data_IF_541757016728
#
_entry.id   IF_541757016728
#
_cell.length_a   1.000
_cell.length_b   1.000
_cell.length_c   1.000
_cell.angle_alpha   90.00
_cell.angle_beta   90.00
_cell.angle_gamma   90.00
#
_symmetry.space_group_name_H-M   'P 1'
#
loop_
_entity.id
_entity.type
_entity.pdbx_description
1 polymer ?
#
# COMPACT_ATOMS: atom_id res chain seq x y z
N UNK A 1 -14.72 -81.96 -12.87
CA UNK A 1 -14.06 -82.12 -11.80
C UNK A 1 -13.34 -80.70 -11.07
N UNK A 2 -14.08 -80.91 -9.43
CA UNK A 2 -13.93 -79.43 -8.75
C UNK A 2 -13.76 -78.30 -9.16
N UNK A 3 -14.83 -77.52 -8.86
CA UNK A 3 -15.55 -76.71 -7.31
C UNK A 3 -14.35 -75.59 -7.30
N UNK A 4 -15.30 -74.51 -7.22
CA UNK A 4 -14.69 -73.27 -6.27
C UNK A 4 -16.20 -72.33 -5.54
N UNK A 5 -15.86 -72.46 -4.76
CA UNK A 5 -16.89 -71.79 -3.46
C UNK A 5 -17.32 -70.20 -4.05
N UNK A 6 -18.35 -69.83 -4.04
CA UNK A 6 -18.82 -68.44 -3.60
C UNK A 6 -18.98 -68.28 -2.25
N UNK A 7 -17.71 -67.30 -2.03
CA UNK A 7 -18.67 -66.77 -0.86
C UNK A 7 -18.84 -65.38 -0.67
N UNK A 8 -19.98 -65.06 -0.37
CA UNK A 8 -20.96 -64.32 0.11
C UNK A 8 -20.60 -63.40 1.30
N UNK A 9 -20.07 -61.97 0.75
CA UNK A 9 -19.76 -60.93 1.75
C UNK A 9 -21.73 -60.50 1.42
N UNK A 10 -21.93 -60.25 3.06
CA UNK A 10 -23.00 -59.91 3.16
C UNK A 10 -22.79 -58.27 2.84
N UNK A 11 -23.07 -57.15 2.35
CA UNK A 11 -22.84 -55.52 2.35
C UNK A 11 -23.69 -55.26 2.89
N UNK A 12 -22.85 -54.83 4.39
CA UNK A 12 -23.35 -53.98 5.40
C UNK A 12 -22.96 -52.12 5.32
N UNK A 13 -23.28 -51.72 4.64
CA UNK A 13 -23.03 -50.06 4.06
C UNK A 13 -23.02 -49.23 5.31
N UNK A 14 -22.43 -49.04 6.26
CA UNK A 14 -22.58 -47.63 6.99
C UNK A 14 -21.67 -46.65 6.03
N UNK A 15 -22.97 -45.81 5.82
CA UNK A 15 -23.36 -44.61 5.22
C UNK A 15 -23.07 -43.55 6.54
N UNK A 16 -21.45 -43.19 6.63
CA UNK A 16 -20.93 -42.32 7.46
C UNK A 16 -21.38 -40.77 6.37
N UNK A 17 -22.38 -40.22 7.02
CA UNK A 17 -22.90 -39.10 6.50
C UNK A 17 -21.81 -37.82 7.33
N UNK A 18 -20.65 -37.24 6.80
CA UNK A 18 -19.79 -36.75 7.14
C UNK A 18 -20.62 -35.32 7.20
N UNK A 19 -21.00 -34.55 8.27
CA UNK A 19 -21.70 -33.44 8.97
C UNK A 19 -20.66 -32.41 8.31
N UNK A 20 -20.11 -32.44 7.12
CA UNK A 20 -19.29 -31.06 6.43
C UNK A 20 -20.55 -29.79 7.18
N UNK A 21 -20.21 -29.34 8.06
CA UNK A 21 -20.91 -27.72 8.73
C UNK A 21 -20.65 -26.85 7.74
N UNK A 22 -21.62 -26.00 6.47
CA UNK A 22 -21.55 -25.22 6.06
C UNK A 22 -20.75 -23.87 6.48
N UNK A 23 -19.34 -24.22 6.49
CA UNK A 23 -18.48 -23.33 6.86
C UNK A 23 -18.72 -21.91 5.87
N UNK A 24 -19.47 -20.89 6.60
CA UNK A 24 -19.17 -19.80 5.85
C UNK A 24 -17.90 -19.15 5.46
N UNK A 25 -18.30 -18.76 4.06
CA UNK A 25 -17.59 -18.73 3.21
C UNK A 25 -17.39 -17.24 3.31
N UNK A 26 -16.05 -16.96 3.45
CA UNK A 26 -15.55 -15.74 3.82
C UNK A 26 -14.35 -15.22 2.75
N UNK A 27 -14.87 -15.47 1.62
CA UNK A 27 -14.61 -15.47 0.26
C UNK A 27 -15.36 -14.36 -0.43
N UNK A 28 -14.40 -13.37 -1.05
CA UNK A 28 -15.44 -12.42 -2.12
C UNK A 28 -16.16 -13.21 -3.17
N UNK A 29 -17.21 -12.81 -3.43
CA UNK A 29 -17.98 -12.66 -4.57
C UNK A 29 -19.06 -11.69 -4.86
N UNK A 30 -18.45 -10.59 -5.22
CA UNK A 30 -18.88 -9.49 -6.29
C UNK A 30 -20.04 -9.85 -6.92
N UNK A 31 -20.96 -8.84 -7.22
CA UNK A 31 -22.15 -9.65 -8.52
C UNK A 31 -21.59 -8.89 -9.55
N UNK A 32 -22.26 -9.89 -10.96
CA UNK A 32 -21.08 -9.78 -12.28
C UNK A 32 -22.03 -8.62 -12.58
N UNK A 33 -21.22 -7.09 -12.92
CA UNK A 33 -21.71 -5.69 -13.27
C UNK A 33 -22.25 -4.74 -11.96
N UNK A 34 -21.78 -5.64 -10.51
CA UNK A 34 -21.95 -4.90 -9.91
C UNK A 34 -21.06 -3.03 -9.78
N UNK A 35 -21.32 -2.58 -8.93
CA UNK A 35 -20.85 -0.89 -8.61
C UNK A 35 -18.83 -1.25 -8.37
N UNK A 36 -18.30 -0.59 -8.85
CA UNK A 36 -16.71 -0.69 -9.22
C UNK A 36 -16.05 0.76 -9.13
N UNK A 37 -14.95 0.81 -8.36
CA UNK A 37 -14.19 2.19 -8.33
C UNK A 37 -12.98 1.64 -9.19
N UNK A 38 -12.53 2.83 -10.40
CA UNK A 38 -11.45 2.35 -11.22
C UNK A 38 -9.97 2.99 -10.40
N UNK A 39 -8.73 2.54 -10.21
CA UNK A 39 -7.93 3.30 -9.59
C UNK A 39 -6.58 3.02 -10.14
N UNK A 40 -5.91 4.16 -10.80
CA UNK A 40 -5.04 4.52 -12.33
C UNK A 40 -4.64 4.94 -11.72
N UNK A 41 -2.40 4.49 -11.85
CA UNK A 41 -1.35 5.30 -11.66
C UNK A 41 -0.79 5.65 -12.77
N UNK A 42 -0.26 6.93 -12.78
CA UNK A 42 0.54 7.32 -14.04
C UNK A 42 1.79 7.10 -13.74
N UNK A 43 2.53 5.81 -14.12
CA UNK A 43 4.23 5.73 -13.56
C UNK A 43 4.93 6.66 -14.39
N UNK A 44 5.69 7.61 -13.79
CA UNK A 44 6.82 8.26 -13.96
C UNK A 44 8.00 7.63 -14.47
N UNK A 45 9.01 8.03 -15.90
CA UNK A 45 10.52 7.03 -16.17
C UNK A 45 10.64 6.68 -14.62
N UNK A 46 11.79 5.60 -14.86
CA UNK A 46 11.94 5.20 -13.75
C UNK A 46 12.08 5.04 -12.54
N UNK A 47 10.28 4.66 -12.51
CA UNK A 47 9.07 4.46 -11.54
C UNK A 47 8.82 2.66 -12.11
N UNK A 48 8.08 1.97 -10.54
CA UNK A 48 6.92 0.97 -10.94
C UNK A 48 6.15 1.24 -10.17
N UNK A 49 4.86 0.86 -10.70
CA UNK A 49 3.39 0.75 -9.59
C UNK A 49 3.48 -0.62 -8.94
N UNK A 50 3.64 0.17 -7.57
CA UNK A 50 3.23 -1.06 -6.56
C UNK A 50 2.06 -2.05 -6.81
N UNK A 51 2.23 -2.73 -6.41
CA UNK A 51 1.10 -3.84 -5.77
C UNK A 51 0.13 -3.53 -5.00
N UNK A 52 -1.33 -3.33 -5.45
CA UNK A 52 -2.43 -2.47 -4.40
C UNK A 52 -2.64 -3.12 -3.35
N UNK A 53 -2.11 -2.79 -2.41
CA UNK A 53 -3.09 -3.84 -0.63
C UNK A 53 -4.63 -2.62 -0.83
N UNK A 54 -5.53 -3.87 -0.74
CA UNK A 54 -7.38 -3.60 -0.67
C UNK A 54 -7.48 -4.15 -0.03
N UNK A 55 -8.34 -3.53 1.20
CA UNK A 55 -8.86 -4.23 2.23
C UNK A 55 -10.34 -4.01 2.06
N UNK A 56 -11.45 -4.77 2.45
CA UNK A 56 -12.68 -4.92 2.81
C UNK A 56 -12.97 -5.30 3.96
N UNK A 57 -14.14 -4.93 4.55
CA UNK A 57 -15.02 -4.61 5.84
C UNK A 57 -15.98 -5.36 6.17
N UNK A 58 -16.28 -5.74 6.79
CA UNK A 58 -17.88 -6.62 7.47
C UNK A 58 -17.88 -6.49 8.70
N UNK A 59 -19.07 -5.97 9.06
CA UNK A 59 -19.90 -5.81 10.67
C UNK A 59 -20.63 -7.53 10.87
N UNK A 60 -20.62 -8.64 9.59
CA UNK A 60 -21.57 -9.53 9.01
C UNK A 60 -20.70 -10.53 9.76
N UNK A 61 -19.34 -10.51 9.52
CA UNK A 61 -18.11 -11.58 9.93
C UNK A 61 -17.29 -10.97 11.09
N UNK A 62 -17.56 -10.33 12.20
CA UNK A 62 -16.64 -9.55 13.16
C UNK A 62 -15.59 -10.46 13.91
N UNK A 63 -14.73 -9.97 14.14
CA UNK A 63 -13.55 -10.25 14.67
C UNK A 63 -13.47 -9.83 16.18
N UNK A 64 -13.06 -10.68 16.91
CA UNK A 64 -13.14 -10.82 18.28
C UNK A 64 -11.47 -10.08 18.64
N UNK A 65 -11.78 -9.14 19.56
CA UNK A 65 -10.22 -8.21 19.96
C UNK A 65 -10.07 -8.16 21.63
N UNK A 66 -9.18 -8.40 22.02
CA UNK A 66 -8.22 -8.21 23.78
C UNK A 66 -8.41 -7.04 23.98
N UNK A 67 -9.19 -6.74 25.37
CA UNK A 67 -8.91 -4.76 25.91
C UNK A 67 -7.99 -4.96 26.90
N UNK A 68 -7.60 -4.22 27.32
CA UNK A 68 -6.90 -4.24 28.22
C UNK A 68 -6.76 -4.77 29.55
N UNK A 69 -7.62 -4.42 29.79
CA UNK A 69 -8.78 -5.57 31.04
C UNK A 69 -8.87 -6.83 30.85
N UNK A 70 -8.23 -7.93 29.58
CA UNK A 70 -8.61 -9.38 29.50
C UNK A 70 -9.76 -9.29 28.78
N UNK A 71 -10.88 -7.91 28.87
CA UNK A 71 -11.95 -7.93 28.09
C UNK A 71 -11.97 -8.66 26.99
N UNK A 72 -12.85 -9.23 26.32
CA UNK A 72 -13.33 -9.76 24.51
C UNK A 72 -14.30 -9.05 24.13
N UNK A 73 -14.20 -7.94 23.01
CA UNK A 73 -15.20 -7.04 22.50
C UNK A 73 -15.20 -7.91 20.82
N UNK A 74 -15.49 -7.27 20.24
CA UNK A 74 -16.02 -7.30 18.71
C UNK A 74 -15.66 -6.06 18.04
N UNK A 75 -15.31 -6.17 16.98
CA UNK A 75 -15.07 -5.29 15.72
C UNK A 75 -15.07 -5.68 14.47
N UNK A 76 -15.76 -4.91 13.20
CA UNK A 76 -15.94 -5.51 11.89
C UNK A 76 -14.40 -6.00 12.11
N UNK A 77 -14.81 -7.35 10.93
CA UNK A 77 -14.16 -8.18 10.36
C UNK A 77 -13.66 -7.05 8.92
N UNK A 78 -11.97 -7.88 8.34
CA UNK A 78 -11.64 -7.23 7.41
C UNK A 78 -10.91 -8.33 6.90
N UNK A 79 -10.80 -8.29 5.42
CA UNK A 79 -10.33 -9.03 4.30
C UNK A 79 -9.41 -8.22 3.46
N UNK A 80 -8.07 -8.58 3.66
CA UNK A 80 -6.86 -8.08 2.68
C UNK A 80 -6.64 -8.83 1.63
N UNK A 81 -6.68 -8.26 0.42
CA UNK A 81 -6.12 -8.76 -0.66
C UNK A 81 -5.13 -8.11 -1.25
N UNK A 82 -3.92 -8.53 -2.14
CA UNK A 82 -3.28 -7.62 -3.44
C UNK A 82 -3.93 -7.66 -4.25
N UNK A 83 -3.72 -6.69 -5.16
CA UNK A 83 -3.64 -6.85 -6.61
C UNK A 83 -2.51 -6.08 -7.47
N UNK A 84 -2.50 -6.48 -8.37
CA UNK A 84 -1.40 -6.16 -9.53
C UNK A 84 -2.41 -5.16 -10.64
N UNK A 85 -1.86 -3.78 -10.26
CA UNK A 85 -2.58 -2.88 -11.36
C UNK A 85 -1.72 -3.45 -12.69
N UNK A 86 -3.04 -3.57 -13.66
CA UNK A 86 -2.44 -3.62 -15.26
C UNK A 86 -1.73 -2.35 -16.21
N UNK A 87 -1.13 -2.65 -16.67
CA UNK A 87 -0.75 -1.90 -17.72
C UNK A 87 -1.55 -1.75 -19.13
N UNK A 88 -1.95 -0.32 -19.37
CA UNK A 88 -3.50 -0.06 -20.16
C UNK A 88 -2.39 0.67 -21.80
N UNK A 89 -2.66 -1.06 -22.45
CA UNK A 89 -1.85 -1.06 -23.73
C UNK A 89 -0.54 -0.62 -23.58
N UNK A 90 0.04 0.24 -24.64
CA UNK A 90 1.57 0.44 -24.32
C UNK A 90 1.57 2.02 -24.28
N UNK A 91 0.94 1.85 -22.82
CA UNK A 91 0.99 3.19 -22.18
C UNK A 91 1.76 3.34 -21.00
N UNK A 92 1.88 4.63 -19.78
CA UNK A 92 1.97 4.17 -18.66
C UNK A 92 1.49 4.61 -17.88
N UNK A 93 0.19 4.05 -17.88
CA UNK A 93 -0.92 4.22 -17.50
C UNK A 93 -1.44 2.37 -16.52
N UNK A 94 -1.51 2.19 -15.13
CA UNK A 94 -1.27 0.88 -14.77
C UNK A 94 -2.74 1.34 -14.05
N UNK A 95 -3.80 0.30 -14.41
CA UNK A 95 -5.10 0.51 -14.11
C UNK A 95 -5.33 -1.29 -13.36
N UNK A 96 -6.04 -0.69 -12.18
CA UNK A 96 -7.45 -2.22 -11.68
C UNK A 96 -8.72 -1.46 -11.06
N UNK A 97 -9.72 -2.59 -11.24
CA UNK A 97 -10.99 -2.05 -11.06
C UNK A 97 -11.57 -3.38 -9.82
N UNK A 98 -12.08 -2.28 -8.89
CA UNK A 98 -12.31 -3.02 -7.95
C UNK A 98 -13.97 -2.82 -7.14
N UNK A 99 -14.42 -4.38 -6.79
CA UNK A 99 -15.77 -3.73 -6.45
C UNK A 99 -16.23 -3.14 -5.09
N UNK A 100 -16.83 -2.33 -5.02
CA UNK A 100 -17.42 -1.56 -4.04
C UNK A 100 -17.80 -2.38 -3.25
N UNK A 101 -18.85 -3.32 -3.63
CA UNK A 101 -19.59 -4.32 -3.15
C UNK A 101 -18.95 -5.51 -3.40
N UNK A 102 -18.13 -6.47 -2.12
CA UNK A 102 -17.09 -7.58 -2.24
C UNK A 102 -18.24 -8.65 -2.37
N UNK A 103 -19.39 -8.48 -1.90
CA UNK A 103 -20.40 -9.94 -1.97
C UNK A 103 -19.05 -10.58 -0.63
N UNK A 104 -20.00 -12.50 -1.13
CA UNK A 104 -19.67 -13.20 -0.41
C UNK A 104 -20.87 -13.84 0.76
N UNK A 105 -20.37 -14.55 1.25
CA UNK A 105 -21.11 -14.71 3.10
C UNK A 105 -21.19 -13.62 3.66
N UNK A 106 -20.05 -12.95 3.98
CA UNK A 106 -19.88 -11.51 4.77
C UNK A 106 -20.00 -10.05 4.15
N UNK A 107 -20.80 -10.39 3.01
CA UNK A 107 -21.44 -8.74 2.33
C UNK A 107 -19.70 -8.28 2.77
N UNK A 108 -19.01 -8.43 1.91
CA UNK A 108 -17.43 -7.66 2.09
C UNK A 108 -17.74 -6.05 1.17
N UNK A 109 -17.38 -5.01 2.15
CA UNK A 109 -17.61 -3.32 1.48
C UNK A 109 -16.15 -2.85 1.13
N UNK A 110 -15.72 -1.94 0.39
CA UNK A 110 -14.32 -1.87 0.08
C UNK A 110 -14.38 -1.03 0.99
N UNK A 111 -13.07 -0.66 1.72
CA UNK A 111 -12.67 -0.22 2.41
C UNK A 111 -11.95 1.08 2.57
N UNK A 112 -10.60 0.47 2.14
CA UNK A 112 -9.46 1.14 1.53
C UNK A 112 -8.67 0.75 1.09
N UNK A 113 -8.07 1.04 -0.14
CA UNK A 113 -6.20 0.53 -0.91
C UNK A 113 -5.44 1.37 -0.72
N UNK A 114 -4.69 1.14 -0.46
CA UNK A 114 -3.25 1.17 -0.55
C UNK A 114 -2.47 1.47 -1.83
N UNK A 115 -1.80 2.17 -2.63
CA UNK A 115 -1.27 2.04 -3.89
C UNK A 115 -0.25 2.99 -3.91
N UNK A 116 0.94 3.07 -5.14
CA UNK A 116 1.51 4.03 -4.89
C UNK A 116 2.69 3.49 -6.12
N UNK A 117 3.68 4.18 -5.99
CA UNK A 117 4.99 4.17 -6.90
C UNK A 117 6.42 3.98 -6.26
N UNK A 118 7.58 2.77 -6.61
CA UNK A 118 8.59 2.95 -6.06
C UNK A 118 9.66 3.10 -7.31
N UNK A 119 10.93 2.73 -6.69
CA UNK A 119 11.88 2.96 -8.04
C UNK A 119 11.87 1.76 -8.55
N UNK A 120 11.75 1.39 -9.74
CA UNK A 120 12.01 -0.04 -10.47
C UNK A 120 13.59 -0.53 -10.61
N UNK A 121 13.90 0.57 -10.56
CA UNK A 121 15.52 0.55 -10.78
C UNK A 121 16.35 1.48 -10.04
N UNK A 122 17.56 1.17 -9.12
CA UNK A 122 18.30 2.46 -8.68
C UNK A 122 19.83 2.18 -8.91
N UNK A 123 20.18 1.25 -9.54
CA UNK A 123 20.99 1.43 -10.38
C UNK A 123 22.09 2.91 -10.66
N UNK A 124 21.35 3.76 -10.79
CA UNK A 124 21.63 5.07 -11.55
C UNK A 124 22.44 5.96 -10.02
N UNK A 125 21.93 5.43 -9.30
CA UNK A 125 22.02 6.64 -7.88
C UNK A 125 23.57 5.63 -7.24
N UNK A 126 23.85 4.39 -7.79
CA UNK A 126 25.29 4.01 -7.55
C UNK A 126 25.01 2.51 -7.00
N UNK A 127 25.92 1.81 -6.50
CA UNK A 127 25.84 0.24 -6.26
C UNK A 127 25.28 0.17 -4.89
N UNK A 128 24.97 -0.85 -4.74
CA UNK A 128 24.12 -1.24 -3.72
C UNK A 128 22.83 -0.47 -3.18
N UNK A 129 22.19 0.31 -3.42
CA UNK A 129 21.56 1.27 -3.68
C UNK A 129 20.12 0.64 -3.38
N UNK A 130 19.40 0.21 -2.78
CA UNK A 130 18.22 -0.56 -2.93
C UNK A 130 16.88 0.30 -2.84
N UNK A 131 15.75 0.56 -3.86
CA UNK A 131 14.30 1.27 -3.52
C UNK A 131 13.82 0.99 -2.07
N UNK A 132 13.24 2.11 -1.82
CA UNK A 132 12.55 2.58 -0.33
C UNK A 132 11.43 3.11 -0.87
N UNK A 133 10.50 3.30 -0.16
CA UNK A 133 9.15 3.92 0.19
C UNK A 133 9.07 5.29 0.39
N UNK A 134 7.96 5.96 -0.21
CA UNK A 134 7.55 7.20 0.26
C UNK A 134 6.61 8.01 -0.97
N UNK A 135 6.37 7.01 -2.40
CA UNK A 135 5.75 7.21 -3.46
C UNK A 135 3.84 6.53 -3.33
N UNK A 136 3.53 6.73 -1.82
CA UNK A 136 2.29 6.01 -1.82
C UNK A 136 1.39 6.66 -1.19
N UNK A 137 0.33 6.22 -1.49
CA UNK A 137 -0.94 7.36 -1.12
C UNK A 137 -2.30 5.98 -0.76
N UNK A 138 -2.71 6.18 0.25
CA UNK A 138 -4.14 5.71 0.78
C UNK A 138 -5.56 6.13 0.68
N UNK A 139 -6.25 5.62 -0.11
CA UNK A 139 -7.62 6.09 -0.03
C UNK A 139 -8.66 5.46 0.47
N UNK A 140 -9.61 5.69 1.53
CA UNK A 140 -10.56 5.03 2.27
C UNK A 140 -12.04 5.59 1.58
N UNK A 141 -12.63 4.36 1.48
CA UNK A 141 -14.13 4.29 0.90
C UNK A 141 -14.78 4.61 2.00
N UNK A 142 -14.82 4.51 3.24
CA UNK A 142 -15.66 4.03 4.14
C UNK A 142 -14.89 5.36 4.96
N UNK A 143 -15.74 5.19 6.59
CA UNK A 143 -15.85 6.19 7.70
C UNK A 143 -14.61 5.53 8.56
N UNK A 144 -14.10 4.02 8.08
CA UNK A 144 -12.80 3.62 8.94
C UNK A 144 -11.50 4.25 8.88
N UNK A 145 -10.88 4.56 9.75
CA UNK A 145 -9.30 4.73 9.63
C UNK A 145 -8.67 3.66 8.69
N UNK A 146 -7.61 3.83 7.56
CA UNK A 146 -6.84 2.57 7.36
C UNK A 146 -6.17 2.15 8.56
N UNK A 147 -5.87 0.75 8.15
CA UNK A 147 -5.34 0.25 9.70
C UNK A 147 -3.32 0.85 9.53
N UNK A 148 -3.09 1.10 8.40
CA UNK A 148 -1.78 1.64 7.58
C UNK A 148 -1.63 3.11 7.72
N UNK A 149 -2.26 4.00 9.27
CA UNK A 149 -2.58 5.45 9.21
C UNK A 149 -1.28 5.75 9.70
N UNK A 150 -0.47 7.28 9.49
CA UNK A 150 0.16 8.03 10.48
C UNK A 150 -0.51 8.93 11.27
N UNK A 151 -0.62 8.61 12.67
CA UNK A 151 -1.27 9.53 13.37
C UNK A 151 -0.90 11.15 13.93
N UNK A 152 -0.11 11.26 12.40
CA UNK A 152 0.34 13.18 12.35
C UNK A 152 0.09 13.42 11.13
N UNK A 153 -0.25 12.48 9.97
CA UNK A 153 -0.79 12.95 8.53
C UNK A 153 -2.44 13.45 8.72
N UNK A 154 -2.24 14.76 7.88
CA UNK A 154 -4.19 14.65 7.83
C UNK A 154 -4.50 13.94 6.82
N UNK A 155 -6.47 13.66 6.51
CA UNK A 155 -6.88 12.99 6.15
C UNK A 155 -7.62 14.05 5.02
N UNK A 156 -7.44 14.42 3.72
CA UNK A 156 -8.37 14.99 2.86
C UNK A 156 -9.57 14.25 2.60
N UNK A 157 -10.53 15.28 3.16
CA UNK A 157 -11.98 14.62 2.43
C UNK A 157 -12.21 15.41 0.92
N UNK A 158 -12.73 14.49 0.19
CA UNK A 158 -13.17 14.56 -1.19
C UNK A 158 -14.17 14.30 -1.35
N UNK A 159 -15.46 14.70 -1.74
CA UNK A 159 -16.27 14.52 -2.00
C UNK A 159 -16.62 14.07 -4.08
N UNK A 160 -16.41 13.20 -4.55
CA UNK A 160 -16.39 12.50 -5.79
C UNK A 160 -15.04 12.23 -6.06
N UNK A 161 -14.75 11.99 -7.50
CA UNK A 161 -13.67 11.49 -8.18
C UNK A 161 -12.18 12.03 -7.63
N UNK A 162 -11.26 11.23 -7.71
CA UNK A 162 -9.90 11.74 -6.95
C UNK A 162 -8.88 12.21 -8.18
N UNK A 163 -8.56 13.14 -8.15
CA UNK A 163 -6.95 13.06 -8.90
C UNK A 163 -5.96 13.65 -8.37
N UNK A 164 -5.04 12.89 -8.04
CA UNK A 164 -3.60 13.21 -6.75
C UNK A 164 -2.47 13.73 -8.21
N UNK A 165 -1.87 14.70 -8.16
CA UNK A 165 -0.94 15.18 -8.51
C UNK A 165 0.34 16.02 -8.05
N UNK A 166 1.41 15.12 -7.46
CA UNK A 166 2.07 15.43 -6.28
C UNK A 166 3.79 15.33 -6.83
N UNK A 167 3.77 16.77 -6.49
CA UNK A 167 5.57 16.71 -6.78
C UNK A 167 6.59 15.69 -6.11
N UNK A 168 7.72 14.78 -6.27
CA UNK A 168 8.58 13.84 -5.72
C UNK A 168 10.20 14.33 -6.31
N UNK A 169 10.74 14.28 -5.53
CA UNK A 169 11.70 14.05 -5.20
C UNK A 169 12.65 12.95 -4.89
N UNK A 170 14.24 12.51 -5.36
CA UNK A 170 15.08 11.47 -5.16
C UNK A 170 15.44 11.79 -3.68
N UNK A 171 15.64 11.21 -2.98
CA UNK A 171 16.77 10.85 -1.58
C UNK A 171 17.46 9.71 -2.26
N UNK A 172 18.61 9.49 -1.96
CA UNK A 172 20.03 8.64 -1.69
C UNK A 172 20.25 8.93 0.09
N UNK A 173 19.27 7.68 0.86
CA UNK A 173 19.85 7.61 2.06
C UNK A 173 21.09 6.72 2.39
N UNK A 174 22.29 7.05 2.80
CA UNK A 174 23.62 6.24 3.50
C UNK A 174 22.79 5.96 5.11
N UNK A 175 22.90 4.73 5.91
CA UNK A 175 22.88 4.40 6.92
C UNK A 175 23.93 3.25 7.60
N UNK A 176 24.11 3.85 8.74
CA UNK A 176 25.25 2.74 9.33
C UNK A 176 24.81 2.20 10.49
N UNK A 177 24.19 2.84 11.26
CA UNK A 177 23.60 2.34 12.99
C UNK A 177 22.55 1.19 12.54
N UNK A 178 22.61 -0.25 12.99
CA UNK A 178 21.98 -1.45 12.61
C UNK A 178 22.31 -2.01 11.53
N UNK A 179 23.56 -1.37 10.64
CA UNK A 179 24.08 -1.89 9.25
C UNK A 179 23.78 -1.01 8.93
N UNK A 180 25.00 -1.53 7.49
CA UNK A 180 25.58 -0.40 6.10
C UNK A 180 24.17 -0.68 5.60
N UNK A 181 23.70 -0.04 4.86
CA UNK A 181 22.46 0.55 3.62
C UNK A 181 22.71 1.79 3.18
N UNK A 182 21.98 1.17 1.82
CA UNK A 182 22.16 2.64 1.22
C UNK A 182 20.74 2.47 0.36
N UNK A 183 19.62 3.58 0.37
CA UNK A 183 18.68 3.49 0.04
C UNK A 183 18.05 4.76 -1.01
N UNK A 184 17.09 4.50 -1.72
CA UNK A 184 16.63 5.33 -2.63
C UNK A 184 15.29 5.47 -2.44
N UNK A 185 14.72 6.75 -1.62
CA UNK A 185 13.76 7.37 -0.90
C UNK A 185 13.01 8.05 -2.15
N UNK A 186 11.44 7.95 -2.16
CA UNK A 186 10.58 9.33 -3.04
C UNK A 186 10.65 10.24 -1.60
N UNK A 187 10.75 11.33 -1.68
CA UNK A 187 10.31 12.54 -1.03
C UNK A 187 9.48 13.62 -1.23
N UNK A 188 8.09 13.35 -1.02
CA UNK A 188 6.66 14.00 -1.43
C UNK A 188 6.45 15.25 -0.32
N UNK A 189 5.20 15.96 -0.65
CA UNK A 189 4.81 16.84 0.26
C UNK A 189 4.23 16.22 1.70
N UNK A 190 4.00 15.09 1.75
CA UNK A 190 3.47 14.07 3.42
C UNK A 190 4.73 13.15 3.69
N UNK A 191 4.14 12.53 4.73
CA UNK A 191 5.43 11.10 5.08
C UNK A 191 5.09 10.27 4.09
N UNK A 192 5.31 9.24 4.28
CA UNK A 192 5.19 7.56 3.56
C UNK A 192 4.15 7.83 2.63
N UNK A 193 2.85 8.11 3.39
CA UNK A 193 1.57 8.04 2.56
C UNK A 193 0.83 9.34 2.25
N UNK A 194 0.16 9.77 1.49
CA UNK A 194 -0.91 10.79 1.36
C UNK A 194 -2.17 9.85 1.63
N UNK A 195 -3.12 10.46 2.24
CA UNK A 195 -4.52 9.69 2.88
C UNK A 195 -5.96 10.36 2.09
N UNK A 196 -6.57 10.29 1.99
CA UNK A 196 -7.91 10.43 1.09
C UNK A 196 -9.00 9.66 1.61
N UNK A 197 -10.02 10.11 2.21
CA UNK A 197 -11.13 9.65 2.23
C UNK A 197 -12.48 10.17 1.09
N UNK A 198 -12.85 9.04 0.63
CA UNK A 198 -13.60 9.49 -0.97
C UNK A 198 -14.72 8.53 -1.25
N UNK A 199 -15.26 8.47 -0.01
CA UNK A 199 -16.79 7.41 -0.28
C UNK A 199 -17.03 7.24 -1.39
N UNK A 200 -17.35 8.15 -2.18
CA UNK A 200 -18.07 8.23 -3.30
C UNK A 200 -17.67 8.58 -4.48
N UNK A 201 -16.01 8.56 -4.14
CA UNK A 201 -15.33 8.25 -5.52
C UNK A 201 -15.66 6.77 -6.46
N UNK A 202 -15.61 6.87 -7.49
CA UNK A 202 -15.40 6.15 -8.63
C UNK A 202 -14.33 5.80 -9.66
N UNK A 203 -13.88 6.74 -9.81
CA UNK A 203 -12.33 6.96 -10.04
C UNK A 203 -11.34 8.05 -9.27
N UNK A 204 -10.03 7.40 -9.06
CA UNK A 204 -9.03 7.34 -8.54
C UNK A 204 -7.72 7.36 -9.34
N UNK A 205 -7.49 8.13 -9.74
CA UNK A 205 -6.25 9.22 -10.53
C UNK A 205 -5.18 9.75 -9.77
N UNK A 206 -3.92 8.83 -9.92
CA UNK A 206 -2.66 9.08 -9.04
C UNK A 206 -1.42 9.68 -10.18
N UNK A 207 -1.29 10.66 -10.42
CA UNK A 207 -0.25 11.22 -11.38
C UNK A 207 1.31 11.98 -10.52
N UNK A 208 2.14 11.23 -10.16
CA UNK A 208 3.10 11.48 -9.58
C UNK A 208 4.17 12.15 -10.30
N UNK A 209 4.63 13.30 -10.01
CA UNK A 209 5.45 13.93 -10.99
C UNK A 209 7.06 13.90 -10.40
N UNK A 210 8.18 12.49 -10.90
CA UNK A 210 9.14 12.66 -10.10
C UNK A 210 10.06 14.25 -10.69
N UNK A 211 11.16 14.70 -9.84
CA UNK A 211 11.96 15.88 -10.50
C UNK A 211 13.34 14.87 -10.47
N UNK A 212 13.93 14.10 -11.33
CA UNK A 212 14.54 13.09 -11.26
C UNK A 212 16.07 13.77 -10.87
N UNK A 213 16.51 15.14 -11.41
CA UNK A 213 17.63 15.94 -11.76
C UNK A 213 18.04 16.60 -9.92
N UNK A 214 16.73 16.59 -9.25
CA UNK A 214 16.85 17.26 -7.75
C UNK A 214 17.21 16.22 -7.18
N UNK A 215 18.38 15.71 -6.94
CA UNK A 215 18.68 14.61 -6.05
C UNK A 215 19.53 14.88 -4.65
N UNK A 216 18.07 15.05 -3.81
CA UNK A 216 18.90 14.84 -2.22
C UNK A 216 19.83 13.96 -1.60
N UNK A 217 21.03 14.08 -0.96
CA UNK A 217 21.87 13.25 -0.60
C UNK A 217 21.46 13.39 1.37
N UNK A 218 21.14 12.29 1.52
CA UNK A 218 21.51 11.72 3.15
C UNK A 218 22.77 10.84 3.74
N UNK A 219 22.82 11.38 4.75
CA UNK A 219 24.40 10.53 5.34
C UNK A 219 23.84 10.43 6.99
N UNK A 220 23.84 9.10 7.11
CA UNK A 220 23.30 8.66 8.96
C UNK A 220 24.84 9.27 9.74
N UNK A 221 24.22 9.22 11.45
CA UNK A 221 25.99 9.39 11.64
C UNK A 221 26.13 7.65 11.92
N UNK A 222 27.65 7.50 12.34
CA UNK A 222 28.12 5.80 12.55
C UNK A 222 28.17 5.53 13.98
N UNK A 223 28.33 6.81 14.78
CA UNK A 223 27.47 6.18 16.30
C UNK A 223 26.56 7.03 16.81
N UNK A 224 26.03 6.92 17.81
CA UNK A 224 24.92 7.73 18.55
C UNK A 224 25.59 8.40 19.29
N UNK A 225 26.03 9.86 19.23
CA UNK A 225 25.89 10.62 20.03
C UNK A 225 25.79 12.10 20.53
N UNK A 226 25.27 12.76 20.49
CA UNK A 226 24.94 14.07 21.45
C UNK A 226 25.60 14.85 19.70
N UNK A 227 24.50 14.98 19.40
CA UNK A 227 24.92 16.34 18.14
C UNK A 227 25.14 15.44 16.91
N UNK A 228 25.62 14.22 16.69
CA UNK A 228 25.58 13.65 15.36
C UNK A 228 24.42 13.63 14.78
N UNK A 229 24.07 14.49 13.90
CA UNK A 229 23.21 14.23 13.07
C UNK A 229 23.17 13.53 11.92
N UNK A 230 22.50 13.36 11.34
CA UNK A 230 22.09 13.05 10.14
C UNK A 230 22.56 14.09 8.77
N UNK A 231 23.23 14.10 7.92
CA UNK A 231 23.93 15.41 7.33
C UNK A 231 22.87 14.79 6.09
N UNK A 232 22.34 16.46 5.31
CA UNK A 232 21.81 16.56 4.19
C UNK A 232 22.42 17.45 3.06
N UNK A 233 22.67 16.55 2.03
CA UNK A 233 23.11 17.46 1.01
C UNK A 233 21.58 18.09 -0.09
N UNK A 234 21.52 19.11 -0.48
CA UNK A 234 20.15 19.30 -1.43
C UNK A 234 21.07 19.80 -2.61
N UNK A 235 19.93 19.87 -3.60
CA UNK A 235 20.65 20.32 -4.97
C UNK A 235 21.12 21.09 -5.56
N UNK A 236 20.95 22.34 -4.68
CA UNK A 236 22.19 23.68 -4.56
C UNK A 236 23.08 23.49 -3.79
N UNK A 237 23.50 22.65 -3.37
CA UNK A 237 25.10 22.18 -2.79
C UNK A 237 24.79 22.55 -1.37
N UNK A 238 23.73 23.25 -0.89
CA UNK A 238 23.67 23.08 0.93
C UNK A 238 23.66 22.58 1.39
N UNK A 239 23.75 22.36 2.82
CA UNK A 239 23.74 21.64 3.72
C UNK A 239 23.00 21.48 5.19
N UNK A 240 22.38 20.91 5.95
CA UNK A 240 22.20 20.48 6.88
C UNK A 240 21.97 19.55 7.33
N UNK A 241 22.33 19.80 8.91
CA UNK A 241 22.93 18.71 9.50
C UNK A 241 22.19 19.29 11.31
N UNK A 242 21.19 18.89 11.77
CA UNK A 242 20.38 19.29 12.59
C UNK A 242 19.62 18.27 13.30
N UNK A 243 18.97 18.33 14.35
CA UNK A 243 18.11 17.37 15.02
C UNK A 243 16.91 16.88 14.38
N UNK A 244 16.56 17.27 12.68
CA UNK A 244 15.54 17.20 11.93
C UNK A 244 15.70 15.69 11.85
N UNK A 245 14.89 14.80 11.82
CA UNK A 245 15.37 13.04 10.78
C UNK A 245 14.67 13.47 9.45
N UNK A 246 13.78 14.55 9.03
CA UNK A 246 13.32 14.46 7.62
C UNK A 246 14.27 15.55 6.54
N UNK A 247 13.87 15.32 5.18
CA UNK A 247 14.47 16.08 4.47
C UNK A 247 13.10 17.03 4.21
N UNK A 248 13.48 18.35 4.21
CA UNK A 248 12.40 19.72 4.27
C UNK A 248 11.89 19.51 2.41
N UNK A 249 11.08 19.35 2.14
CA UNK A 249 10.20 19.06 1.00
C UNK A 249 10.13 20.67 0.43
N UNK A 250 9.30 21.58 1.36
CA UNK A 250 9.29 22.75 0.84
C UNK A 250 10.87 23.47 0.40
N UNK A 251 12.30 23.05 0.66
CA UNK A 251 13.13 23.27 0.71
C UNK A 251 13.45 23.07 -0.66
N UNK A 252 13.16 21.74 -0.77
CA UNK A 252 13.53 21.26 -2.65
C UNK A 252 12.66 21.96 -3.32
N UNK A 253 11.45 21.98 -3.20
CA UNK A 253 10.59 22.69 -4.07
C UNK A 253 11.15 24.28 -4.42
N UNK A 254 11.34 24.70 -3.56
CA UNK A 254 12.25 26.16 -3.55
C UNK A 254 13.33 25.85 -4.56
N UNK A 255 14.65 25.15 -4.34
CA UNK A 255 15.41 25.03 -5.09
C UNK A 255 15.12 24.48 -6.52
N UNK A 256 13.87 23.60 -6.86
CA UNK A 256 13.63 23.48 -8.21
C UNK A 256 13.15 24.78 -9.00
N UNK A 257 12.00 25.45 -7.79
CA UNK A 257 11.38 26.51 -8.42
C UNK A 257 12.55 27.59 -8.65
N UNK A 258 13.72 28.11 -8.45
CA UNK A 258 14.69 28.94 -8.43
C UNK A 258 15.89 28.84 -10.01
N UNK A 259 16.03 27.63 -10.32
CA UNK A 259 16.63 27.11 -10.92
C UNK A 259 16.37 26.42 -12.09
N UNK A 260 14.65 26.46 -12.25
CA UNK A 260 14.29 26.46 -13.48
C UNK A 260 13.48 27.31 -13.96
N UNK A 261 13.75 28.45 -13.30
CA UNK A 261 13.92 30.27 -14.32
C UNK A 261 14.75 30.30 -15.27
#
# INVERSE_FOLDING_TARGET
MSMNTLIKCTASGLLLFSLNGCALDRGLSPESGGEQVSITVKVPQNLAAEPMQVIYRSAKCPIKRSGPDWSSFEVDGYLTTTVQPLQQGNSNLYETKLAINGGGGCQWQLSNVTFGVTYANTTHFGQKVKPASGGGVIVMFDHHLAQRRSAFDPTEEVSGDLLIRKDYYPRVSEHFIGGHEKLAWLVGEGGTYLYYRAPNARKVKFEPILHANYVLYSVGPKVKEKGNFTRYTYPDGSVVADRISDPNFKKLQAIRLEQSR
#
